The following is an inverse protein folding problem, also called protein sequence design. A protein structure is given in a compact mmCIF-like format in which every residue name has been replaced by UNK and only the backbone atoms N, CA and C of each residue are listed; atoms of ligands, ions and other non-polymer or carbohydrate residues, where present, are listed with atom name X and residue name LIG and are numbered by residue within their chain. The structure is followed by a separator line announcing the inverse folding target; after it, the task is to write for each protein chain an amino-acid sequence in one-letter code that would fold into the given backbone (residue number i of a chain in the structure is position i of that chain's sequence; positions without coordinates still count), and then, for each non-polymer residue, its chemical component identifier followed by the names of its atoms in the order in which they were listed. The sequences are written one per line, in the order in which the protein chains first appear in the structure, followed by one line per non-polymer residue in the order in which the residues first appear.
data_IF_215159863900
#
_entry.id   IF_215159863900
#
_cell.length_a   1.000
_cell.length_b   1.000
_cell.length_c   1.000
_cell.angle_alpha   90.00
_cell.angle_beta   90.00
_cell.angle_gamma   90.00
#
_symmetry.space_group_name_H-M   'P 1'
#
loop_
_entity.id
_entity.type
_entity.pdbx_description
1 polymer ?
#
# COMPACT_ATOMS: atom_id res chain seq x y z
N UNK A 1 -5.03 8.18 27.17
CA UNK A 1 -4.34 6.72 26.09
C UNK A 1 -4.44 7.21 24.57
N UNK A 2 -3.82 6.73 23.84
CA UNK A 2 -4.10 7.68 22.66
C UNK A 2 -4.94 6.77 21.97
N UNK A 3 -6.07 6.95 21.48
CA UNK A 3 -7.66 6.12 21.16
C UNK A 3 -7.43 5.81 19.80
N UNK A 4 -7.97 4.41 19.33
CA UNK A 4 -7.66 4.28 17.79
C UNK A 4 -8.74 5.12 17.32
N UNK A 5 -8.93 5.15 16.08
CA UNK A 5 -9.55 6.16 15.72
C UNK A 5 -10.53 5.77 14.17
N UNK A 6 -11.67 5.34 14.26
CA UNK A 6 -12.33 5.06 12.95
C UNK A 6 -12.40 5.82 11.74
N UNK A 7 -11.78 5.03 10.49
CA UNK A 7 -11.79 6.11 9.50
C UNK A 7 -13.29 5.55 8.79
N UNK A 8 -14.20 6.94 8.43
CA UNK A 8 -15.47 6.63 7.90
C UNK A 8 -15.64 7.25 6.50
N UNK A 9 -14.42 8.38 6.04
CA UNK A 9 -14.63 8.66 4.68
C UNK A 9 -13.52 8.54 3.83
N UNK A 10 -13.36 8.59 2.54
CA UNK A 10 -12.08 8.70 2.17
C UNK A 10 -10.89 9.73 2.49
N UNK A 11 -11.80 11.18 2.60
CA UNK A 11 -11.18 12.13 2.93
C UNK A 11 -10.26 11.70 4.28
N UNK A 12 -11.09 11.28 5.46
CA UNK A 12 -9.98 10.88 6.46
C UNK A 12 -9.46 9.92 6.25
N UNK A 13 -9.60 8.98 4.97
CA UNK A 13 -8.47 7.80 4.60
C UNK A 13 -6.93 8.38 4.43
N UNK A 14 -7.07 9.56 3.34
CA UNK A 14 -5.76 10.12 2.92
C UNK A 14 -5.48 11.01 3.82
N UNK A 15 -6.20 11.83 4.24
CA UNK A 15 -5.60 12.85 6.11
C UNK A 15 -4.72 12.15 6.31
N UNK A 16 -4.65 10.64 6.93
CA UNK A 16 -4.14 9.94 7.79
C UNK A 16 -2.82 9.07 7.29
N UNK A 17 -3.26 8.59 5.96
CA UNK A 17 -1.90 8.11 4.94
C UNK A 17 -1.41 9.16 4.32
N UNK A 18 -1.57 10.41 4.15
CA UNK A 18 -0.47 11.24 3.67
C UNK A 18 0.42 12.16 4.70
N UNK A 19 0.04 11.65 6.18
CA UNK A 19 1.40 12.10 7.96
C UNK A 19 1.93 10.38 7.70
N UNK A 20 1.82 10.30 6.69
CA UNK A 20 2.30 8.82 6.80
C UNK A 20 1.65 7.58 7.91
N UNK A 21 0.68 7.58 8.45
CA UNK A 21 0.35 7.33 9.28
C UNK A 21 -0.43 5.34 8.38
N UNK A 22 -0.35 4.68 9.76
CA UNK A 22 -1.25 3.23 8.83
C UNK A 22 -3.10 3.22 8.84
N UNK A 23 -3.56 3.23 8.53
CA UNK A 23 -4.66 2.24 8.17
C UNK A 23 -4.80 0.92 8.55
N UNK A 24 -5.37 0.13 9.27
CA UNK A 24 -5.96 -1.01 9.50
C UNK A 24 -7.14 -1.54 9.80
N UNK A 25 -7.35 -2.30 9.11
CA UNK A 25 -8.80 -3.40 8.88
C UNK A 25 -8.39 -5.09 8.64
N UNK A 26 -9.95 -5.17 9.20
CA UNK A 26 -9.96 -6.77 9.44
C UNK A 26 -9.90 -7.65 7.99
N UNK A 27 -9.26 -8.40 8.32
CA UNK A 27 -9.91 -10.11 7.14
C UNK A 27 -10.31 -10.80 7.88
N UNK A 28 -11.21 -11.68 7.18
CA UNK A 28 -11.61 -13.17 7.73
C UNK A 28 -10.84 -13.43 8.94
N UNK A 29 -9.49 -13.97 7.66
CA UNK A 29 -8.74 -14.69 8.91
C UNK A 29 -7.66 -13.75 9.06
N UNK A 30 -7.50 -12.67 9.57
CA UNK A 30 -6.20 -11.58 9.81
C UNK A 30 -5.99 -9.99 9.50
N UNK A 31 -5.16 -9.53 9.49
CA UNK A 31 -5.38 -7.95 9.26
C UNK A 31 -5.00 -7.26 8.45
N UNK A 32 -5.46 -6.71 7.55
CA UNK A 32 -4.54 -5.55 6.65
C UNK A 32 -4.17 -4.35 7.30
N UNK A 33 -2.96 -3.95 6.57
CA UNK A 33 -2.37 -2.23 6.86
C UNK A 33 -2.27 -2.36 5.84
N UNK A 34 -2.52 -0.75 5.22
CA UNK A 34 -2.19 0.23 4.47
C UNK A 34 -1.91 1.57 4.56
N UNK A 35 -0.60 1.69 4.17
CA UNK A 35 -0.12 2.92 4.22
C UNK A 35 0.66 3.83 3.00
N UNK A 36 0.82 5.04 3.02
CA UNK A 36 1.37 5.91 1.77
C UNK A 36 3.03 6.08 2.22
N UNK A 37 3.46 5.33 1.32
CA UNK A 37 5.16 5.48 1.08
C UNK A 37 5.47 6.62 0.42
N UNK A 38 6.61 7.48 0.96
CA UNK A 38 7.12 8.44 0.50
C UNK A 38 7.70 8.69 -0.84
N UNK A 39 7.67 7.83 -1.24
CA UNK A 39 7.93 7.64 -2.95
C UNK A 39 6.49 7.80 -3.62
N UNK A 40 5.55 8.61 -3.19
CA UNK A 40 4.41 8.79 -3.98
C UNK A 40 3.55 7.41 -3.83
N UNK A 41 3.64 6.31 -3.63
CA UNK A 41 2.51 5.06 -3.87
C UNK A 41 2.00 4.64 -2.43
N UNK A 42 1.08 3.47 -2.80
CA UNK A 42 0.48 3.28 -1.41
C UNK A 42 1.11 1.66 -1.33
N UNK A 43 1.05 0.97 -0.32
CA UNK A 43 1.54 -0.19 0.72
C UNK A 43 0.01 -0.97 0.90
N UNK A 44 -0.35 -1.91 0.87
CA UNK A 44 -1.26 -3.17 1.34
C UNK A 44 -0.43 -4.06 1.75
N UNK A 45 -0.65 -4.51 3.24
CA UNK A 45 0.06 -5.43 3.23
C UNK A 45 -1.19 -6.04 4.04
N UNK A 46 -1.37 -7.52 3.74
CA UNK A 46 -2.45 -8.37 4.01
C UNK A 46 -1.50 -9.46 5.46
N UNK A 47 -1.73 -9.54 6.22
CA UNK A 47 -1.21 -10.56 7.41
C UNK A 47 -2.33 -11.34 7.92
N UNK A 48 -2.13 -12.87 7.25
CA UNK A 48 -2.66 -13.40 7.77
C UNK A 48 -2.54 -14.28 9.20
N UNK A 49 -3.21 -14.98 9.88
CA UNK A 49 -3.24 -15.04 11.56
C UNK A 49 -2.01 -16.52 11.55
N UNK A 50 -1.87 -17.31 10.46
CA UNK A 50 -1.35 -18.76 10.22
C UNK A 50 -0.30 -18.49 9.10
N UNK A 51 0.14 -17.53 8.23
CA UNK A 51 0.68 -18.14 7.35
C UNK A 51 1.68 -16.39 6.71
N UNK A 52 2.62 -15.96 6.18
CA UNK A 52 3.53 -15.00 5.93
C UNK A 52 2.49 -14.19 5.06
N UNK A 53 2.53 -12.82 5.81
CA UNK A 53 2.15 -11.70 5.25
C UNK A 53 2.03 -11.51 3.82
N UNK A 54 1.37 -11.13 2.55
CA UNK A 54 1.47 -10.66 1.47
C UNK A 54 1.61 -9.19 1.32
N UNK A 55 2.65 -8.54 0.33
CA UNK A 55 2.24 -7.07 0.02
C UNK A 55 2.27 -6.82 -1.10
N UNK A 56 1.34 -5.47 -1.52
CA UNK A 56 1.05 -5.07 -2.52
C UNK A 56 0.85 -3.72 -2.59
N UNK A 57 1.93 -2.85 -3.99
CA UNK A 57 2.08 -2.14 -4.49
C UNK A 57 0.55 -1.50 -5.44
N UNK A 58 0.27 -0.30 -4.93
CA UNK A 58 -0.83 0.09 -5.68
C UNK A 58 -0.27 1.96 -5.64
N UNK A 59 -0.59 2.29 -7.14
CA UNK A 59 0.43 3.58 -7.18
C UNK A 59 -0.63 4.67 -7.95
N UNK A 60 -1.72 4.05 -7.76
CA UNK A 60 -3.14 4.78 -8.32
C UNK A 60 -3.96 5.21 -6.61
N UNK A 61 -4.07 6.75 -6.33
CA UNK A 61 -4.62 7.10 -5.73
C UNK A 61 -6.42 6.65 -5.39
N UNK A 62 -6.97 6.62 -6.66
CA UNK A 62 -8.59 5.93 -6.98
C UNK A 62 -9.05 4.62 -7.06
N UNK A 63 -8.01 3.83 -7.46
CA UNK A 63 -7.76 2.00 -6.85
C UNK A 63 -7.77 2.08 -5.29
N UNK A 64 -6.51 2.91 -4.46
CA UNK A 64 -7.27 2.82 -3.12
C UNK A 64 -8.45 3.65 -2.47
N UNK A 65 -8.93 4.10 -3.19
CA UNK A 65 -10.69 4.94 -3.13
C UNK A 65 -11.28 4.19 -2.87
N UNK A 66 -11.33 3.34 -4.60
CA UNK A 66 -12.20 2.34 -4.46
C UNK A 66 -12.50 1.31 -3.70
N UNK A 67 -11.09 0.25 -3.65
CA UNK A 67 -10.95 -0.30 -2.50
C UNK A 67 -11.30 -0.25 -0.72
N UNK A 68 -11.55 0.93 -0.60
CA UNK A 68 -11.84 1.09 0.80
C UNK A 68 -13.73 1.62 0.73
N UNK A 69 -14.08 2.12 -0.05
CA UNK A 69 -15.37 2.48 -0.59
C UNK A 69 -16.13 1.12 -0.65
N UNK A 70 -15.81 0.05 -1.62
CA UNK A 70 -16.10 -1.79 -1.82
C UNK A 70 -16.02 -2.39 -0.16
N UNK A 71 -15.13 -1.87 0.54
CA UNK A 71 -14.56 -3.02 1.21
C UNK A 71 -15.64 -2.41 2.60
N UNK A 72 -15.41 -0.78 2.69
CA UNK A 72 -16.77 -0.74 3.83
C UNK A 72 -18.30 -0.78 2.80
N UNK A 73 -18.68 -1.11 1.84
CA UNK A 73 -19.53 -1.61 1.52
C UNK A 73 -19.69 -2.66 2.14
N UNK A 74 -19.16 -3.41 2.35
CA UNK A 74 -19.25 -5.14 3.01
C UNK A 74 -19.34 -5.25 4.37
N UNK A 75 -19.19 -3.93 4.99
CA UNK A 75 -18.91 -3.66 6.39
C UNK A 75 -17.88 -3.46 7.11
N UNK A 76 -16.91 -3.83 6.57
CA UNK A 76 -15.24 -3.52 7.12
C UNK A 76 -15.04 -2.70 7.70
N UNK A 77 -14.58 -2.22 8.77
CA UNK A 77 -14.48 -0.95 9.34
C UNK A 77 -12.34 -0.43 9.18
N UNK A 78 -12.72 0.50 8.86
CA UNK A 78 -11.09 0.85 9.07
C UNK A 78 -10.81 1.86 10.26
N UNK A 79 -9.20 1.75 10.67
CA UNK A 79 -8.92 2.07 11.92
C UNK A 79 -7.49 2.91 11.68
N UNK A 80 -7.55 3.92 12.47
CA UNK A 80 -5.67 4.07 12.68
C UNK A 80 -5.67 4.64 13.82
N UNK A 81 -4.33 4.36 14.58
CA UNK A 81 -3.95 4.87 15.95
C UNK A 81 -2.87 6.03 15.47
N UNK A 82 -3.31 6.94 16.20
CA UNK A 82 -2.81 8.48 15.37
C UNK A 82 -1.43 8.43 15.79
N UNK A 83 -0.03 8.87 14.77
CA UNK A 83 1.34 8.67 15.29
C UNK A 83 1.70 7.24 14.74
N UNK A 84 0.76 6.47 14.52
CA UNK A 84 1.69 5.04 14.16
C UNK A 84 2.28 5.07 12.55
N UNK A 85 3.75 4.38 12.68
CA UNK A 85 4.17 4.40 11.58
C UNK A 85 5.08 2.94 11.73
N UNK A 86 4.54 2.22 10.71
CA UNK A 86 5.26 1.02 10.11
C UNK A 86 6.97 1.05 9.98
N UNK A 87 7.62 0.27 11.08
CA UNK A 87 8.72 0.22 10.54
C UNK A 87 9.26 -0.79 9.24
N UNK A 88 10.07 -0.07 8.42
CA UNK A 88 10.25 -0.88 7.12
C UNK A 88 10.89 -2.09 7.10
N UNK A 89 10.59 -3.25 7.11
CA UNK A 89 11.37 -4.91 7.53
C UNK A 89 11.20 -5.22 5.82
N UNK A 90 12.56 -5.21 5.70
CA UNK A 90 12.56 -5.24 3.90
C UNK A 90 12.60 -6.61 3.78
N UNK A 91 11.94 -7.20 3.01
CA UNK A 91 11.38 -8.61 2.18
C UNK A 91 12.38 -9.05 1.36
N UNK A 92 13.01 -10.01 1.29
CA UNK A 92 13.81 -10.75 0.60
C UNK A 92 13.33 -10.63 -0.62
N UNK A 93 13.90 -10.65 -1.76
CA UNK A 93 14.24 -10.28 -3.14
C UNK A 93 12.69 -11.22 -4.01
N UNK A 94 12.92 -12.91 -3.14
CA UNK A 94 12.25 -13.78 -3.99
C UNK A 94 10.75 -13.65 -3.86
N UNK A 95 10.34 -13.00 -2.85
CA UNK A 95 8.69 -12.53 -2.45
C UNK A 95 8.61 -11.92 -3.24
N UNK A 96 8.62 -11.20 -4.11
CA UNK A 96 8.17 -10.25 -5.17
C UNK A 96 7.86 -11.03 -6.70
N UNK A 97 7.85 -12.16 -6.92
CA UNK A 97 7.69 -12.77 -7.87
C UNK A 97 5.93 -13.59 -7.67
N UNK A 98 5.89 -14.14 -6.58
CA UNK A 98 4.89 -14.49 -6.52
C UNK A 98 3.60 -13.11 -6.37
N UNK A 99 3.55 -12.11 -5.63
CA UNK A 99 2.55 -11.03 -5.75
C UNK A 99 2.40 -10.53 -7.47
N UNK A 100 3.36 -10.93 -8.18
CA UNK A 100 3.05 -10.66 -10.05
C UNK A 100 2.18 -11.69 -10.39
N UNK A 101 1.95 -13.01 -9.88
CA UNK A 101 0.88 -14.39 -10.57
C UNK A 101 -0.50 -13.76 -9.63
N UNK A 102 -0.78 -13.11 -8.95
CA UNK A 102 -1.78 -12.81 -8.33
C UNK A 102 -2.71 -11.74 -8.84
N UNK A 103 -2.17 -10.53 -9.34
CA UNK A 103 -1.78 -9.41 -9.76
C UNK A 103 -2.83 -9.67 -11.09
N UNK A 104 -2.40 -10.93 -11.62
CA UNK A 104 -2.88 -11.77 -13.51
C UNK A 104 -4.04 -11.77 -13.24
N UNK A 105 -4.28 -12.86 -11.76
CA UNK A 105 -5.73 -13.27 -11.25
C UNK A 105 -6.43 -12.57 -11.27
N UNK A 106 -6.20 -11.21 -10.83
CA UNK A 106 -7.40 -9.87 -10.25
C UNK A 106 -7.55 -8.88 -11.63
N UNK A 107 -6.87 -8.92 -12.45
CA UNK A 107 -7.09 -8.17 -13.75
C UNK A 107 -6.49 -6.80 -13.58
N UNK A 108 -5.43 -6.69 -12.16
CA UNK A 108 -4.32 -5.41 -12.12
C UNK A 108 -2.81 -5.74 -13.08
N UNK A 109 -3.60 -5.76 -14.84
CA UNK A 109 -2.66 -5.75 -15.39
C UNK A 109 -0.57 -4.57 -15.90
N UNK A 110 -0.11 -5.63 -15.57
CA UNK A 110 1.72 -4.40 -16.06
C UNK A 110 1.87 -3.08 -15.75
N UNK A 111 3.02 -3.52 -14.76
CA UNK A 111 4.13 -2.70 -14.97
C UNK A 111 4.95 -2.81 -16.63
N UNK A 112 4.92 -1.22 -16.46
CA UNK A 112 5.96 -0.75 -17.52
C UNK A 112 7.50 -0.26 -17.04
N UNK A 113 8.09 -1.60 -16.90
CA UNK A 113 10.10 -1.15 -16.68
C UNK A 113 10.55 -0.24 -17.61
N UNK A 114 10.34 0.97 -17.10
CA UNK A 114 11.29 2.31 -17.77
C UNK A 114 13.20 1.67 -17.40
N UNK A 115 13.67 0.98 -17.85
CA UNK A 115 15.47 1.02 -17.58
C UNK A 115 15.77 2.37 -17.82
N UNK A 116 16.16 2.72 -16.97
CA UNK A 116 17.20 4.23 -16.91
C UNK A 116 18.31 3.52 -17.50
N UNK A 117 18.54 4.04 -18.69
CA UNK A 117 20.23 4.18 -19.20
C UNK A 117 20.47 5.28 -18.61
N UNK A 118 21.65 5.87 -17.91
CA UNK A 118 22.65 7.25 -17.81
C UNK A 118 23.27 7.27 -18.54
N UNK A 119 23.67 8.47 -18.63
CA UNK A 119 24.82 9.27 -19.04
C UNK A 119 25.49 9.07 -19.91
N UNK A 120 25.76 9.83 -20.76
CA UNK A 120 26.72 11.43 -20.36
C UNK A 120 26.16 12.70 -21.37
N UNK A 121 25.78 13.94 -20.09
CA UNK A 121 26.54 14.90 -20.56
C UNK A 121 28.04 15.00 -20.68
N UNK A 122 28.33 15.25 -21.80
CA UNK A 122 30.06 15.80 -22.13
C UNK A 122 29.95 16.94 -23.23
N UNK A 123 28.95 18.29 -22.85
CA UNK A 123 29.31 19.26 -24.04
C UNK A 123 31.18 20.16 -23.75
N UNK A 124 31.92 20.01 -24.88
CA UNK A 124 32.46 20.45 -24.90
C UNK A 124 32.79 21.88 -26.17
N UNK A 125 32.65 22.85 -25.66
CA UNK A 125 33.01 23.70 -26.57
C UNK A 125 34.21 24.65 -26.86
N UNK A 126 34.40 24.23 -28.13
CA UNK A 126 34.95 25.39 -29.33
C UNK A 126 35.16 24.76 -30.70
#
# INVERSE_FOLDING_TARGET
MPDWSKITTPTQLFYHLDRGEVAVFPLDDGVAFLQRVPEGWYKIILQPRFSSGLEFRQDKKEAVQALFEELRGKGISFWVFPGSELERVDAPWWKRAVGKALCRAWGLVEVKKKERKGESDLGVPS
#
